data_IF_998443966666
#
_entry.id   IF_998443966666
#
_cell.length_a   1.000
_cell.length_b   1.000
_cell.length_c   1.000
_cell.angle_alpha   90.00
_cell.angle_beta   90.00
_cell.angle_gamma   90.00
#
_symmetry.space_group_name_H-M   'P 1'
#
loop_
_entity.id
_entity.type
_entity.pdbx_description
1 polymer ?
#
# COMPACT_ATOMS: atom_id res chain seq x y z
N UNK A 1 5.64 25.83 1.80
CA UNK A 1 6.12 24.96 0.99
C UNK A 1 4.75 24.32 1.69
N UNK A 2 3.56 23.52 0.51
CA UNK A 2 2.46 22.55 0.52
C UNK A 2 3.33 21.35 0.85
N UNK A 3 2.78 20.35 1.96
CA UNK A 3 3.24 19.15 2.22
C UNK A 3 2.17 18.42 1.80
N UNK A 4 2.44 17.59 0.04
CA UNK A 4 1.37 16.78 -0.35
C UNK A 4 2.15 15.95 0.78
N UNK A 5 0.75 15.27 1.33
CA UNK A 5 0.68 13.90 1.79
C UNK A 5 0.24 12.77 0.49
N UNK A 6 0.71 11.62 0.88
CA UNK A 6 0.25 10.11 -0.10
C UNK A 6 -0.21 9.28 0.67
N UNK A 7 -1.06 8.54 0.86
CA UNK A 7 -1.51 7.57 1.74
C UNK A 7 -2.17 6.40 0.63
N UNK A 8 -2.01 5.42 1.40
CA UNK A 8 -3.31 3.94 0.45
C UNK A 8 -4.42 4.63 1.24
N UNK A 9 -5.88 4.46 0.45
CA UNK A 9 -7.22 4.22 0.79
C UNK A 9 -7.22 3.22 1.99
N UNK A 10 -8.39 3.55 2.73
CA UNK A 10 -8.70 2.71 3.41
C UNK A 10 -9.31 1.28 3.20
N UNK A 11 -10.05 1.32 1.93
CA UNK A 11 -11.21 0.10 1.19
C UNK A 11 -9.22 -0.82 0.84
N UNK A 12 -8.44 -0.29 0.66
CA UNK A 12 -7.27 -0.78 -0.20
C UNK A 12 -6.35 -1.56 0.65
N UNK A 13 -6.23 -0.15 2.11
CA UNK A 13 -5.82 -1.19 3.20
C UNK A 13 -6.46 -2.43 3.46
N UNK A 14 -7.44 -2.54 3.94
CA UNK A 14 -8.19 -3.39 4.32
C UNK A 14 -8.70 -4.80 3.74
N UNK A 15 -8.59 -4.65 1.86
CA UNK A 15 -8.11 -5.75 1.06
C UNK A 15 -7.19 -6.53 1.35
N UNK A 16 -6.08 -5.57 1.46
CA UNK A 16 -4.91 -6.26 1.30
C UNK A 16 -4.92 -7.19 3.01
N UNK A 17 -5.12 -6.61 3.80
CA UNK A 17 -5.64 -6.95 5.46
C UNK A 17 -6.18 -8.56 5.39
N UNK A 18 -7.34 -8.55 4.62
CA UNK A 18 -8.41 -9.34 4.72
C UNK A 18 -7.84 -10.30 3.63
N UNK A 19 -7.70 -10.06 2.63
CA UNK A 19 -6.78 -11.04 1.57
C UNK A 19 -5.37 -11.49 1.53
N UNK A 20 -5.29 -12.88 2.78
CA UNK A 20 -4.19 -13.03 2.44
C UNK A 20 -3.43 -13.28 1.57
N UNK A 21 -3.72 -14.14 0.72
CA UNK A 21 -2.91 -14.38 -0.50
C UNK A 21 -2.57 -13.35 -1.08
N UNK A 22 -3.78 -11.98 -1.48
CA UNK A 22 -2.90 -10.51 -1.84
C UNK A 22 -1.91 -10.21 -1.38
N UNK A 23 -1.61 -9.97 -0.06
CA UNK A 23 -0.75 -9.49 0.91
C UNK A 23 0.37 -10.26 0.63
N UNK A 24 0.81 -11.66 0.20
CA UNK A 24 1.59 -12.53 0.27
C UNK A 24 2.15 -12.94 -0.89
N UNK A 25 1.51 -11.77 -2.12
CA UNK A 25 1.53 -11.53 -3.82
C UNK A 25 2.76 -10.64 -3.71
N UNK A 26 1.88 -9.78 -2.71
CA UNK A 26 2.54 -8.23 -2.66
C UNK A 26 3.96 -8.28 -2.07
N UNK A 27 4.10 -9.12 -1.46
CA UNK A 27 5.31 -9.18 -0.41
C UNK A 27 6.37 -10.00 -0.87
N UNK A 28 6.27 -11.06 -1.77
CA UNK A 28 6.92 -11.58 -2.91
C UNK A 28 7.45 -10.80 -3.72
N UNK A 29 6.55 -9.85 -4.17
CA UNK A 29 6.66 -8.93 -5.54
C UNK A 29 7.94 -7.79 -5.37
N UNK A 30 8.04 -7.41 -3.90
CA UNK A 30 8.74 -6.41 -3.34
C UNK A 30 10.18 -6.86 -2.38
N UNK A 31 10.22 -8.16 -2.33
CA UNK A 31 11.11 -9.51 -1.57
C UNK A 31 10.96 -9.03 -0.04
N UNK A 32 9.75 -8.85 0.42
CA UNK A 32 9.67 -8.97 1.83
C UNK A 32 8.53 -10.20 2.36
N UNK A 33 8.82 -10.34 3.69
CA UNK A 33 7.52 -11.10 3.73
C UNK A 33 6.43 -10.26 4.24
N UNK A 34 4.97 -11.43 3.96
CA UNK A 34 3.99 -10.80 4.14
C UNK A 34 3.90 -9.84 6.29
N UNK A 35 4.56 -11.08 6.80
CA UNK A 35 4.00 -9.71 8.21
C UNK A 35 5.13 -8.46 8.14
N UNK A 36 5.81 -8.18 7.11
CA UNK A 36 6.54 -7.03 7.47
C UNK A 36 5.59 -6.08 6.65
N UNK A 37 4.87 -6.46 6.05
CA UNK A 37 4.03 -5.61 4.76
C UNK A 37 2.40 -5.42 5.96
N UNK A 38 2.34 -6.38 6.48
CA UNK A 38 1.06 -6.03 7.52
C UNK A 38 1.50 -5.49 8.69
N UNK A 39 2.84 -5.08 8.97
CA UNK A 39 3.13 -4.10 10.05
C UNK A 39 3.25 -2.64 9.11
N UNK A 40 3.52 -2.57 7.81
CA UNK A 40 3.23 -1.39 7.61
C UNK A 40 2.07 -0.62 7.25
N UNK A 41 0.96 -1.93 6.50
CA UNK A 41 -0.78 -1.76 6.80
C UNK A 41 -0.59 -0.80 8.02
N UNK A 42 -0.48 -1.60 9.17
CA UNK A 42 -0.81 -1.30 10.50
C UNK A 42 -0.53 -0.60 11.05
N UNK A 43 0.86 0.12 10.58
CA UNK A 43 1.62 1.43 11.38
C UNK A 43 1.06 2.61 10.37
N UNK A 44 0.00 3.19 9.95
CA UNK A 44 0.18 4.05 8.52
C UNK A 44 1.01 4.74 9.00
N UNK A 45 2.56 4.45 8.31
CA UNK A 45 3.72 4.95 7.91
C UNK A 45 3.47 6.04 6.75
N UNK A 46 2.82 6.91 7.07
CA UNK A 46 2.66 8.35 6.23
C UNK A 46 4.01 8.62 5.69
N UNK A 47 5.14 8.33 6.02
CA UNK A 47 6.07 8.79 5.30
C UNK A 47 7.10 8.00 4.21
N UNK A 48 6.44 7.14 4.16
CA UNK A 48 7.32 6.08 3.02
C UNK A 48 6.55 4.94 2.66
N UNK A 49 5.10 5.09 2.42
CA UNK A 49 4.73 4.03 0.61
C UNK A 49 5.83 4.36 -0.12
N UNK A 50 6.68 3.06 -0.02
CA UNK A 50 7.74 3.09 -1.21
C UNK A 50 7.03 2.74 -2.61
N UNK A 51 7.39 3.41 -3.85
CA UNK A 51 7.07 3.20 -5.06
C UNK A 51 6.94 1.78 -5.47
N UNK A 52 7.80 0.68 -5.13
CA UNK A 52 7.76 -0.48 -5.17
C UNK A 52 6.68 -1.14 -4.81
N UNK A 53 6.16 -0.49 -3.38
CA UNK A 53 5.16 -1.06 -2.88
C UNK A 53 4.18 -0.68 -3.27
N UNK A 54 4.01 0.25 -3.92
CA UNK A 54 2.48 0.68 -4.66
C UNK A 54 2.33 -0.03 -5.65
N UNK A 55 3.60 -0.22 -7.25
CA UNK A 55 3.20 -1.08 -8.13
C UNK A 55 2.88 -2.16 -7.83
N UNK A 56 3.19 -3.42 -6.80
CA UNK A 56 2.89 -4.11 -6.34
C UNK A 56 1.19 -4.33 -5.88
N UNK A 57 0.88 -3.32 -5.12
CA UNK A 57 -0.12 -3.51 -4.78
C UNK A 57 -1.06 -2.93 -5.98
N UNK A 58 -0.81 -2.09 -7.20
CA UNK A 58 -1.70 -1.81 -8.42
C UNK A 58 -1.41 -3.10 -8.88
N UNK A 59 -0.16 -4.07 -9.24
CA UNK A 59 -0.39 -5.26 -10.04
C UNK A 59 -1.48 -6.25 -9.27
N UNK A 60 -1.60 -6.08 -7.96
CA UNK A 60 -2.22 -7.61 -7.20
C UNK A 60 -3.31 -7.39 -7.50
N UNK A 61 -3.83 -6.12 -7.52
CA UNK A 61 -5.41 -5.88 -6.71
C UNK A 61 -6.05 -5.20 -8.33
N UNK A 62 -5.40 -5.34 -9.61
CA UNK A 62 -5.70 -4.90 -11.02
C UNK A 62 -5.92 -3.35 -11.15
N UNK A 63 -5.24 -2.67 -10.12
CA UNK A 63 -6.21 -1.30 -10.05
C UNK A 63 -5.00 -0.29 -10.21
N UNK A 64 -5.36 0.85 -11.05
CA UNK A 64 -4.81 1.83 -10.84
C UNK A 64 -4.40 2.56 -9.96
N UNK A 65 -3.04 3.12 -9.68
CA UNK A 65 -2.59 4.26 -8.61
C UNK A 65 -3.65 4.86 -8.16
N UNK A 66 -4.27 6.08 -9.10
CA UNK A 66 -5.42 7.00 -8.78
C UNK A 66 -6.46 6.00 -8.04
N UNK A 67 -7.07 4.55 -7.76
CA UNK A 67 -8.13 4.09 -7.48
C UNK A 67 -7.37 3.53 -6.09
N UNK A 68 -6.27 3.52 -5.53
CA UNK A 68 -5.77 3.07 -4.11
C UNK A 68 -4.79 3.98 -3.20
N UNK A 69 -5.06 5.28 -3.84
CA UNK A 69 -4.40 6.66 -2.91
C UNK A 69 -5.45 7.73 -3.04
N UNK A 70 -4.84 8.36 -1.55
CA UNK A 70 -5.35 9.13 -0.85
C UNK A 70 -4.29 10.42 -1.28
N UNK A 71 -4.57 11.73 -2.06
CA UNK A 71 -3.52 12.84 -1.61
C UNK A 71 -4.15 14.29 -1.13
N UNK A 72 -3.34 14.44 -0.29
CA UNK A 72 -3.80 15.14 0.94
C UNK A 72 -2.62 16.79 0.80
N UNK A 73 -3.10 17.54 0.26
CA UNK A 73 -2.20 19.20 0.44
C UNK A 73 -2.91 20.10 1.34
N UNK A 74 -1.72 20.05 2.48
CA UNK A 74 -1.38 20.90 3.84
C UNK A 74 -0.97 22.15 3.50
#
# INVERSE_FOLDING_TARGET
MNKTKVTLKEETRQELLNNGVALTQVAALIGKSSETVRNWLKKNTENQIRYDFLLAVCQVLDMEMSQILEIEEN
#
